data_IF_064942114791
#
_entry.id   IF_064942114791
#
_cell.length_a   1.000
_cell.length_b   1.000
_cell.length_c   1.000
_cell.angle_alpha   90.00
_cell.angle_beta   90.00
_cell.angle_gamma   90.00
#
_symmetry.space_group_name_H-M   'P 1'
#
loop_
_entity.id
_entity.type
_entity.pdbx_description
1 polymer ?
#
# COMPACT_ATOMS: atom_id res chain seq x y z
N UNK A 1 -2.18 -12.17 -8.72
CA UNK A 1 -2.15 -11.01 -7.66
C UNK A 1 -0.97 -9.71 -7.76
N UNK A 2 -1.30 -8.80 -7.88
CA UNK A 2 -0.48 -7.38 -7.86
C UNK A 2 -0.20 -6.89 -6.78
N UNK A 3 0.99 -7.07 -6.23
CA UNK A 3 1.75 -5.73 -5.05
C UNK A 3 2.07 -4.57 -5.30
N UNK A 4 1.59 -3.43 -4.99
CA UNK A 4 2.46 -2.10 -5.52
C UNK A 4 2.77 -1.55 -3.94
N UNK A 5 4.57 -1.42 -3.81
CA UNK A 5 4.33 -0.72 -2.87
C UNK A 5 5.15 1.10 -3.10
N UNK A 6 4.27 1.49 -2.43
CA UNK A 6 4.24 3.24 -2.87
C UNK A 6 5.29 3.75 -1.83
N UNK A 7 6.38 4.63 -2.01
CA UNK A 7 7.57 4.81 -1.25
C UNK A 7 7.80 6.25 -1.59
N UNK A 8 8.37 6.84 -0.15
CA UNK A 8 8.80 8.18 -0.86
C UNK A 8 8.79 9.40 0.53
N UNK A 9 9.53 10.18 0.30
CA UNK A 9 9.76 11.37 1.39
C UNK A 9 8.44 12.01 1.96
N UNK A 10 8.56 12.15 3.35
CA UNK A 10 7.38 13.09 3.55
C UNK A 10 7.36 14.46 3.15
N UNK A 11 6.05 14.34 2.18
CA UNK A 11 5.28 15.58 1.69
C UNK A 11 5.54 14.91 0.05
N UNK A 12 5.94 13.92 -0.33
CA UNK A 12 6.01 13.73 -1.68
C UNK A 12 4.70 13.45 -2.23
N UNK A 13 3.44 13.14 -1.47
CA UNK A 13 2.16 12.58 -2.03
C UNK A 13 2.15 10.95 -1.85
N UNK A 14 2.51 10.76 -1.03
CA UNK A 14 1.83 9.19 -0.93
C UNK A 14 0.86 8.34 -0.68
N UNK A 15 0.08 9.83 0.71
CA UNK A 15 -1.37 9.57 0.42
C UNK A 15 -2.04 9.76 -0.35
N UNK A 16 -1.85 11.05 -1.73
CA UNK A 16 -3.00 10.82 -2.62
C UNK A 16 -2.71 9.88 -3.72
N UNK A 17 -1.28 9.13 -3.66
CA UNK A 17 -1.47 7.87 -4.44
C UNK A 17 -1.93 6.65 -4.04
N UNK A 18 -2.20 6.24 -2.48
CA UNK A 18 -2.69 5.12 -1.55
C UNK A 18 -4.43 6.18 -2.52
N UNK A 19 -4.95 6.97 -1.94
CA UNK A 19 -6.25 7.66 -2.34
C UNK A 19 -6.86 7.16 -3.73
N UNK A 20 -6.02 7.45 -4.71
CA UNK A 20 -6.33 7.30 -6.26
C UNK A 20 -5.86 5.66 -6.27
N UNK A 21 -5.24 4.90 -5.73
CA UNK A 21 -5.19 3.16 -5.84
C UNK A 21 -6.62 2.58 -5.19
N UNK A 22 -6.65 3.25 -3.96
CA UNK A 22 -8.67 2.84 -3.39
C UNK A 22 -9.10 2.94 -4.39
N UNK A 23 -9.40 4.41 -4.63
CA UNK A 23 -10.40 4.43 -6.11
C UNK A 23 -10.55 3.77 -7.31
N UNK A 24 -9.09 3.68 -7.61
CA UNK A 24 -8.93 1.96 -8.92
C UNK A 24 -9.44 0.82 -8.12
N UNK A 25 -9.78 0.64 -7.04
CA UNK A 25 -10.07 -0.99 -6.41
C UNK A 25 -8.96 -1.66 -5.57
N UNK A 26 -7.82 -0.98 -5.42
CA UNK A 26 -6.61 -1.62 -4.92
C UNK A 26 -7.17 -1.10 -3.16
N UNK A 27 -6.83 -2.55 -2.33
CA UNK A 27 -6.44 -2.70 -1.06
C UNK A 27 -5.61 -2.17 -0.31
N UNK A 28 -5.75 -0.41 -0.20
CA UNK A 28 -4.39 0.09 0.40
C UNK A 28 -3.84 0.18 1.73
N UNK A 29 -3.03 -0.07 1.99
CA UNK A 29 -2.14 0.25 3.68
C UNK A 29 -1.31 0.53 4.29
N UNK A 30 -1.02 1.89 4.62
CA UNK A 30 -0.73 2.88 5.08
C UNK A 30 0.55 2.23 6.38
N UNK A 31 1.78 2.78 6.63
CA UNK A 31 2.84 2.16 7.89
C UNK A 31 2.47 0.98 7.69
N UNK A 32 3.37 0.38 6.41
CA UNK A 32 2.88 -1.11 7.00
C UNK A 32 4.40 -1.47 7.35
N UNK A 33 4.75 -2.67 8.33
CA UNK A 33 6.07 -3.36 8.91
C UNK A 33 6.50 -4.30 7.80
N UNK A 34 7.66 -4.61 7.66
CA UNK A 34 8.19 -5.38 6.58
C UNK A 34 7.47 -6.72 6.84
N UNK A 35 7.44 -7.24 7.88
CA UNK A 35 6.76 -8.57 8.08
C UNK A 35 5.28 -8.82 7.39
N UNK A 36 4.80 -7.30 7.60
CA UNK A 36 3.37 -7.43 7.30
C UNK A 36 2.89 -7.60 5.85
N UNK A 37 4.01 -7.11 4.91
CA UNK A 37 3.44 -7.14 3.67
C UNK A 37 4.24 -8.84 3.27
N UNK A 38 5.30 -9.53 4.14
CA UNK A 38 5.55 -10.67 3.98
C UNK A 38 4.39 -11.89 4.11
N UNK A 39 3.63 -12.05 4.85
CA UNK A 39 2.27 -12.43 5.13
C UNK A 39 1.04 -11.76 4.44
N UNK A 40 1.33 -10.64 4.09
CA UNK A 40 0.32 -10.21 2.81
C UNK A 40 -0.55 -11.07 1.56
N UNK A 41 -0.90 -12.10 0.94
CA UNK A 41 -2.16 -12.19 1.70
C UNK A 41 -1.92 -14.11 2.08
N UNK A 42 -1.77 -14.56 2.92
CA UNK A 42 -1.65 -15.77 3.54
C UNK A 42 -2.55 -16.11 4.19
N UNK A 43 -3.42 -15.22 4.60
CA UNK A 43 -4.81 -15.67 5.25
C UNK A 43 -5.82 -15.69 4.65
N UNK A 44 -5.99 -15.64 3.48
CA UNK A 44 -7.05 -15.68 2.60
C UNK A 44 -7.13 -16.69 1.79
#
# INVERSE_FOLDING_TARGET
MRMIIVSGRSGSGKSTALDVLEDNGFYCVDNCLPDCCRNWPSER
#
